data_IF_246829402251
#
_entry.id   IF_246829402251
#
_cell.length_a   1.000
_cell.length_b   1.000
_cell.length_c   1.000
_cell.angle_alpha   90.00
_cell.angle_beta   90.00
_cell.angle_gamma   90.00
#
_symmetry.space_group_name_H-M   'P 1'
#
loop_
_entity.id
_entity.type
_entity.pdbx_description
1 polymer ?
#
# COMPACT_ATOMS: atom_id res chain seq x y z
N UNK A 1 5.38 12.96 -2.39
CA UNK A 1 4.24 12.13 -1.89
C UNK A 1 3.76 11.03 -2.84
N UNK A 2 3.18 10.31 -2.58
CA UNK A 2 2.35 9.03 -3.59
C UNK A 2 1.02 8.79 -3.13
N UNK A 3 -0.03 8.29 -3.51
CA UNK A 3 -1.28 8.06 -2.69
C UNK A 3 -1.83 8.35 -3.21
N UNK A 4 -3.17 7.89 -2.87
CA UNK A 4 -4.51 8.39 -2.92
C UNK A 4 -5.14 9.80 -3.12
N UNK A 5 -4.58 10.47 -1.93
CA UNK A 5 -4.28 11.91 -2.11
C UNK A 5 -3.98 12.80 -3.54
N UNK A 6 -2.66 12.41 -4.03
CA UNK A 6 -1.89 12.59 -4.39
C UNK A 6 -2.76 12.29 -6.43
N UNK A 7 -3.18 11.35 -6.17
CA UNK A 7 -4.31 11.01 -7.49
C UNK A 7 -5.63 11.33 -7.30
N UNK A 8 -6.27 11.55 -6.37
CA UNK A 8 -7.43 12.87 -6.56
C UNK A 8 -7.09 13.97 -6.46
N UNK A 9 -6.10 15.04 -6.60
CA UNK A 9 -5.63 16.30 -6.99
C UNK A 9 -5.22 15.99 -8.28
N UNK A 10 -4.53 15.12 -8.43
CA UNK A 10 -3.89 14.69 -9.94
C UNK A 10 -5.32 15.19 -10.70
N UNK A 11 -6.22 14.18 -10.67
CA UNK A 11 -7.67 13.82 -11.14
C UNK A 11 -8.31 15.25 -11.34
N UNK A 12 -8.55 16.16 -10.05
CA UNK A 12 -9.16 17.43 -10.27
C UNK A 12 -8.66 18.51 -10.59
N UNK A 13 -6.97 18.44 -11.11
CA UNK A 13 -6.54 19.46 -11.85
C UNK A 13 -6.19 18.83 -13.13
N UNK A 14 -6.68 17.86 -13.75
CA UNK A 14 -6.97 17.37 -15.40
C UNK A 14 -5.67 16.72 -15.81
N UNK A 15 -5.14 16.70 -14.99
CA UNK A 15 -3.40 16.08 -14.65
C UNK A 15 -3.68 14.34 -14.66
N UNK A 16 -2.61 13.62 -15.76
CA UNK A 16 -2.74 12.29 -15.91
C UNK A 16 -2.53 11.61 -14.45
N UNK A 17 -3.17 10.18 -14.33
CA UNK A 17 -2.99 9.53 -13.20
C UNK A 17 -3.11 7.89 -13.13
N UNK A 18 -2.38 7.74 -14.23
CA UNK A 18 -1.63 6.53 -14.67
C UNK A 18 -0.47 5.78 -14.32
N UNK A 19 -0.69 4.63 -13.56
CA UNK A 19 0.38 4.34 -12.98
C UNK A 19 1.33 4.87 -11.71
N UNK A 20 2.84 5.10 -11.69
CA UNK A 20 3.66 5.98 -10.65
C UNK A 20 2.94 7.19 -11.23
N UNK A 21 2.01 7.81 -11.79
CA UNK A 21 1.55 9.39 -11.81
C UNK A 21 0.99 9.65 -10.77
N UNK A 22 0.71 8.52 -9.53
CA UNK A 22 0.24 9.21 -8.22
C UNK A 22 1.58 10.09 -7.63
N UNK A 23 2.06 10.38 -7.86
CA UNK A 23 3.28 10.90 -7.56
C UNK A 23 3.57 12.79 -7.70
N UNK A 24 3.63 13.07 -6.29
CA UNK A 24 3.75 15.01 -6.62
C UNK A 24 5.14 15.07 -7.50
N UNK A 25 4.60 15.30 -8.27
CA UNK A 25 5.83 16.26 -9.49
C UNK A 25 5.63 17.66 -9.72
N UNK A 26 6.81 18.39 -10.66
CA UNK A 26 7.01 19.64 -10.66
C UNK A 26 5.55 19.87 -11.64
N UNK A 27 5.44 19.32 -12.80
CA UNK A 27 3.70 19.61 -13.22
C UNK A 27 2.46 19.59 -12.42
N UNK A 28 2.23 19.03 -11.19
CA UNK A 28 1.52 18.79 -9.82
C UNK A 28 1.53 20.72 -8.99
N UNK A 29 2.71 20.54 -8.87
CA UNK A 29 2.83 21.76 -7.93
C UNK A 29 3.02 23.11 -8.44
N UNK A 30 2.98 23.67 -9.84
CA UNK A 30 2.62 24.57 -10.87
C UNK A 30 1.21 24.23 -10.46
N UNK A 31 0.92 23.55 -11.24
CA UNK A 31 -1.14 23.43 -11.54
C UNK A 31 -1.80 23.72 -9.75
N UNK A 32 -1.23 22.65 -8.90
CA UNK A 32 -1.55 23.44 -7.28
C UNK A 32 -1.47 25.24 -7.02
N UNK A 33 -0.18 25.83 -7.14
CA UNK A 33 0.14 27.04 -7.27
C UNK A 33 -0.92 28.04 -8.41
N UNK A 34 -1.48 27.30 -9.64
CA UNK A 34 -2.11 28.40 -10.14
C UNK A 34 -3.60 28.17 -9.67
N UNK A 35 -3.61 26.82 -9.07
CA UNK A 35 -5.19 27.11 -8.42
C UNK A 35 -4.80 27.74 -7.06
N UNK A 36 -4.10 27.75 -6.15
CA UNK A 36 -3.93 28.50 -5.08
C UNK A 36 -4.32 30.31 -5.77
N UNK A 37 -3.60 29.98 -6.81
CA UNK A 37 -3.89 32.20 -7.46
C UNK A 37 -4.85 32.66 -7.71
N UNK A 38 -5.73 31.12 -8.42
CA UNK A 38 -6.86 31.57 -8.76
C UNK A 38 -8.22 31.49 -7.90
N UNK A 39 -7.82 31.34 -6.74
CA UNK A 39 -8.47 30.86 -5.44
C UNK A 39 -8.61 31.86 -4.79
N UNK A 40 -7.51 32.66 -4.17
CA UNK A 40 -7.06 33.91 -3.18
C UNK A 40 -6.42 33.06 -2.26
N UNK A 41 -5.35 31.65 -2.29
CA UNK A 41 -4.79 31.18 -1.11
C UNK A 41 -3.64 31.38 -1.01
N UNK A 42 -2.75 30.71 -0.33
CA UNK A 42 -1.00 30.83 -0.25
C UNK A 42 -0.48 30.26 -1.15
N UNK A 43 0.32 30.99 -1.60
CA UNK A 43 0.83 30.52 -3.27
C UNK A 43 2.23 29.87 -2.54
N UNK A 44 2.17 28.47 -2.38
CA UNK A 44 3.25 27.17 -1.85
C UNK A 44 3.32 26.23 -2.89
N UNK A 45 2.00 25.92 -3.48
CA UNK A 45 2.11 24.93 -4.61
C UNK A 45 2.11 23.66 -3.44
N UNK A 46 1.91 23.36 -2.35
CA UNK A 46 1.08 22.27 -1.84
C UNK A 46 0.27 22.29 -1.25
N UNK A 47 -0.41 21.18 -1.40
CA UNK A 47 -2.12 20.83 -1.18
C UNK A 47 -1.88 20.21 0.41
N UNK A 48 -2.33 21.31 0.89
CA UNK A 48 -2.30 21.42 2.40
C UNK A 48 -3.99 21.16 2.78
N UNK A 49 -4.51 20.98 4.36
CA UNK A 49 -5.81 21.25 4.55
C UNK A 49 -6.64 22.20 3.54
N UNK A 50 -6.30 23.43 3.73
CA UNK A 50 -6.86 24.88 3.32
C UNK A 50 -6.90 24.64 1.89
N UNK A 51 -6.21 24.25 0.96
CA UNK A 51 -6.41 24.04 -0.24
C UNK A 51 -7.53 23.09 -0.82
N UNK A 52 -6.96 21.99 -0.04
CA UNK A 52 -7.96 20.73 -0.14
C UNK A 52 -9.41 21.09 -0.26
N UNK A 53 -9.58 21.60 1.00
CA UNK A 53 -11.16 22.01 1.07
C UNK A 53 -11.50 22.96 -0.05
N UNK A 54 -10.99 23.48 -0.14
CA UNK A 54 -10.91 25.26 -1.33
C UNK A 54 -11.28 24.01 -2.80
N UNK A 55 -10.40 23.00 -3.19
CA UNK A 55 -10.43 22.07 -4.19
C UNK A 55 -12.00 21.57 -3.94
N UNK A 56 -12.87 21.73 -2.95
CA UNK A 56 -14.21 21.18 -3.04
C UNK A 56 -14.33 19.80 -2.38
N UNK A 57 -13.01 19.14 -1.71
CA UNK A 57 -12.93 17.72 -0.98
C UNK A 57 -13.28 17.49 0.34
N UNK A 58 -14.16 16.83 0.93
CA UNK A 58 -14.19 16.81 2.33
C UNK A 58 -13.30 17.08 3.17
N UNK A 59 -13.22 18.14 4.14
CA UNK A 59 -11.83 17.94 5.09
C UNK A 59 -11.37 16.73 5.89
N UNK A 60 -12.54 16.15 6.07
CA UNK A 60 -12.57 14.11 7.02
C UNK A 60 -11.37 14.23 6.03
N UNK A 61 -11.57 13.77 4.52
CA UNK A 61 -10.90 12.91 3.41
C UNK A 61 -8.70 13.21 3.58
N UNK A 62 -9.25 14.06 3.75
CA UNK A 62 -7.45 14.68 4.36
C UNK A 62 -6.72 13.72 4.94
N UNK A 63 -7.63 13.70 6.23
CA UNK A 63 -6.77 12.32 7.27
C UNK A 63 -7.20 11.04 7.17
N UNK A 64 -8.13 10.96 6.74
CA UNK A 64 -8.86 9.53 6.03
C UNK A 64 -7.97 9.24 5.10
N UNK A 65 -7.51 9.79 4.05
CA UNK A 65 -6.55 9.00 3.08
C UNK A 65 -5.56 9.02 3.47
N UNK A 66 -4.78 8.08 3.05
CA UNK A 66 -3.06 7.36 2.77
C UNK A 66 -2.86 6.98 4.24
N UNK A 67 -4.03 6.55 5.00
CA UNK A 67 -4.15 5.97 6.65
C UNK A 67 -4.09 4.76 7.02
N UNK A 68 -3.87 4.09 8.37
CA UNK A 68 -4.42 2.87 8.74
C UNK A 68 -5.94 3.29 8.82
N UNK A 69 -6.84 2.28 8.04
CA UNK A 69 -8.47 2.66 8.24
C UNK A 69 -8.80 1.39 8.47
N UNK A 70 -8.44 -0.12 7.85
CA UNK A 70 -8.74 -1.37 8.42
C UNK A 70 -9.31 -1.17 10.22
N UNK A 71 -10.26 -2.02 10.02
CA UNK A 71 -10.58 -2.38 11.32
C UNK A 71 -9.58 -3.23 11.96
N UNK A 72 -9.84 -3.37 13.19
CA UNK A 72 -9.21 -4.56 13.84
C UNK A 72 -10.44 -5.67 13.99
N UNK A 73 -9.65 -6.85 13.68
CA UNK A 73 -10.19 -8.03 13.63
C UNK A 73 -10.07 -8.95 14.46
N UNK A 74 -8.98 -9.12 15.00
CA UNK A 74 -8.70 -10.08 16.16
C UNK A 74 -9.38 -9.73 17.39
N UNK A 75 -8.93 -10.39 18.07
CA UNK A 75 -9.09 -10.82 19.92
C UNK A 75 -7.70 -11.56 20.35
N UNK A 76 -7.23 -11.11 22.02
CA UNK A 76 -5.87 -11.54 22.27
C UNK A 76 -6.51 -13.81 22.50
N UNK A 77 -7.49 -13.42 22.59
CA UNK A 77 -8.07 -15.21 22.54
C UNK A 77 -7.94 -15.73 21.33
N UNK A 78 -7.64 -15.62 20.41
CA UNK A 78 -7.77 -15.86 19.03
C UNK A 78 -6.56 -16.80 18.61
N UNK A 79 -6.55 -17.48 18.49
CA UNK A 79 -5.76 -18.58 18.39
C UNK A 79 -4.50 -18.46 16.70
N UNK A 80 -3.29 -18.87 16.53
CA UNK A 80 -2.47 -18.40 15.29
C UNK A 80 -2.70 -18.72 14.17
N UNK A 81 -4.16 -19.66 13.53
CA UNK A 81 -4.62 -20.17 12.32
C UNK A 81 -5.69 -19.05 12.41
N UNK A 82 -6.76 -18.80 13.35
CA UNK A 82 -7.90 -17.98 13.13
C UNK A 82 -7.05 -16.53 12.92
N UNK A 83 -5.95 -16.15 13.37
CA UNK A 83 -5.32 -14.40 13.14
C UNK A 83 -4.91 -14.57 11.60
N UNK A 84 -4.17 -15.83 11.26
CA UNK A 84 -4.43 -15.91 9.51
C UNK A 84 -5.17 -15.83 8.74
N UNK A 85 -6.23 -16.45 9.02
CA UNK A 85 -7.72 -16.11 8.34
C UNK A 85 -8.39 -14.74 8.19
N UNK A 86 -7.92 -14.35 9.08
CA UNK A 86 -8.23 -12.65 9.31
C UNK A 86 -7.63 -11.97 8.08
N UNK A 87 -6.40 -12.46 8.60
CA UNK A 87 -5.62 -11.44 7.63
C UNK A 87 -5.48 -11.73 6.40
N UNK A 88 -6.00 -13.14 5.95
CA UNK A 88 -6.15 -12.92 4.94
C UNK A 88 -7.76 -13.04 4.28
N UNK A 89 -8.61 -12.58 4.71
CA UNK A 89 -10.05 -12.34 4.85
C UNK A 89 -10.34 -10.74 4.51
N UNK A 90 -9.18 -9.59 5.10
CA UNK A 90 -8.48 -8.82 5.03
C UNK A 90 -7.96 -7.92 3.55
N UNK A 91 -6.89 -9.16 2.89
CA UNK A 91 -6.17 -9.00 2.06
C UNK A 91 -6.83 -9.26 1.09
N UNK A 92 -8.27 -10.29 1.48
CA UNK A 92 -9.34 -10.99 0.47
C UNK A 92 -10.20 -9.57 -0.25
N UNK A 93 -10.48 -8.80 0.74
CA UNK A 93 -11.43 -7.51 0.42
C UNK A 93 -10.55 -6.67 -0.45
N UNK A 94 -9.04 -6.68 -1.16
CA UNK A 94 -9.01 -6.01 -2.36
C UNK A 94 -8.84 -6.56 -3.41
N UNK A 95 -9.42 -7.60 -3.39
CA UNK A 95 -9.53 -8.25 -5.14
C UNK A 95 -10.72 -7.65 -5.51
N UNK A 96 -10.40 -6.62 -6.54
CA UNK A 96 -10.95 -5.97 -7.95
C UNK A 96 -10.56 -4.32 -6.91
N UNK A 97 -9.97 -4.25 -5.94
CA UNK A 97 -9.39 -2.96 -5.70
C UNK A 97 -8.66 -2.19 -6.60
N UNK A 98 -8.70 -1.32 -7.42
CA UNK A 98 -7.98 -0.22 -7.85
C UNK A 98 -6.30 -0.06 -7.67
N UNK A 99 -5.33 -0.21 -8.08
CA UNK A 99 -4.19 -0.50 -7.96
C UNK A 99 -3.67 1.47 -7.82
N UNK A 100 -2.94 1.76 -6.40
CA UNK A 100 -2.84 3.05 -6.40
C UNK A 100 -1.50 3.18 -5.73
N UNK A 101 -0.60 3.58 -6.60
CA UNK A 101 1.03 3.79 -6.10
C UNK A 101 1.25 4.12 -4.73
N UNK A 102 1.94 3.48 -3.92
CA UNK A 102 2.51 4.19 -2.77
C UNK A 102 0.53 4.81 -2.00
N UNK A 103 -0.34 4.08 -2.05
CA UNK A 103 -1.78 4.24 -1.44
C UNK A 103 -1.47 3.27 -0.54
N UNK A 104 -1.99 3.37 0.67
CA UNK A 104 -2.42 2.14 1.98
C UNK A 104 -3.88 2.70 2.27
N UNK A 105 -5.09 2.41 1.69
CA UNK A 105 -6.39 2.79 1.85
C UNK A 105 -7.40 1.72 1.88
N UNK A 106 -8.58 2.10 2.53
CA UNK A 106 -9.82 1.03 2.59
C UNK A 106 -9.87 0.67 0.83
N UNK A 107 -10.36 -0.07 0.49
CA UNK A 107 -10.58 -1.16 -0.77
C UNK A 107 -11.22 -0.28 -2.02
N UNK A 108 -12.13 0.87 -1.32
CA UNK A 108 -12.74 1.33 -2.41
C UNK A 108 -11.97 2.45 -2.99
N UNK A 109 -10.95 2.53 -2.24
CA UNK A 109 -10.32 3.80 -2.96
C UNK A 109 -8.45 3.02 -3.34
N UNK A 110 -8.11 1.93 -2.92
CA UNK A 110 -7.22 1.19 -3.65
C UNK A 110 -5.80 1.59 -2.88
N UNK A 111 -4.81 0.67 -3.02
CA UNK A 111 -3.59 0.49 -2.72
C UNK A 111 -2.80 -0.29 -3.41
N UNK A 112 -1.50 0.15 -2.92
CA UNK A 112 -0.23 -0.68 -3.64
C UNK A 112 -0.21 -1.94 -3.11
N UNK A 113 0.36 -3.15 -3.69
CA UNK A 113 1.55 -4.04 -3.25
C UNK A 113 1.36 -4.35 -1.47
N UNK A 114 2.04 -3.02 -1.06
CA UNK A 114 2.50 -3.31 -0.08
C UNK A 114 1.64 -2.41 1.05
N UNK A 115 0.95 -1.71 0.98
CA UNK A 115 0.05 -0.66 1.13
C UNK A 115 -1.29 -1.67 1.63
N UNK A 116 -1.42 -2.49 0.71
CA UNK A 116 -2.88 -3.41 1.31
C UNK A 116 -1.86 -4.32 2.25
N UNK A 117 -0.73 -4.94 2.34
CA UNK A 117 -0.17 -5.77 3.60
C UNK A 117 -0.02 -4.89 4.83
N UNK A 118 -0.30 -3.40 5.02
CA UNK A 118 0.07 -2.40 5.99
C UNK A 118 -1.22 -2.85 6.14
N UNK A 119 -2.17 -2.27 5.74
CA UNK A 119 -4.05 -2.08 6.27
C UNK A 119 -3.80 -3.64 7.03
N UNK A 120 -3.68 -5.04 6.25
CA UNK A 120 -3.71 -6.05 6.31
C UNK A 120 -3.32 -6.72 7.86
N UNK A 121 -2.23 -6.24 8.08
CA UNK A 121 -0.98 -6.40 9.38
C UNK A 121 -1.72 -5.73 10.42
N UNK A 122 -2.13 -4.41 9.81
CA UNK A 122 -3.24 -3.57 11.20
C UNK A 122 -4.27 -3.93 11.44
N UNK A 123 -5.08 -4.68 10.61
CA UNK A 123 -6.15 -5.59 10.58
C UNK A 123 -5.98 -6.57 11.80
N UNK A 124 -4.86 -7.05 11.80
CA UNK A 124 -4.76 -8.11 12.64
C UNK A 124 -3.69 -8.07 13.85
N UNK A 125 -3.87 -6.50 14.57
CA UNK A 125 -3.32 -6.08 15.57
C UNK A 125 -1.34 -6.08 15.36
N UNK A 126 -0.85 -6.80 14.04
CA UNK A 126 0.54 -6.92 13.50
C UNK A 126 0.92 -5.00 13.06
N UNK A 127 1.80 -4.41 13.89
CA UNK A 127 2.47 -3.19 13.97
C UNK A 127 3.86 -2.94 13.64
N UNK A 128 4.66 -3.26 12.18
CA UNK A 128 5.96 -3.19 11.64
C UNK A 128 6.66 -2.20 12.45
N UNK A 129 6.56 -1.52 13.34
CA UNK A 129 6.55 -0.35 14.12
C UNK A 129 8.17 -0.15 13.24
N UNK A 130 7.57 1.35 13.28
CA UNK A 130 9.09 2.65 12.05
C UNK A 130 8.63 1.99 10.22
N UNK A 131 7.78 0.96 9.99
CA UNK A 131 7.09 0.79 8.83
C UNK A 131 5.45 1.70 8.81
N UNK A 132 5.26 2.66 8.45
CA UNK A 132 3.95 3.20 8.49
C UNK A 132 3.04 3.47 7.58
N UNK A 133 1.62 3.84 7.00
CA UNK A 133 1.03 4.28 5.63
C UNK A 133 1.44 5.91 5.47
N UNK A 134 2.33 6.52 6.46
CA UNK A 134 2.93 7.77 5.92
C UNK A 134 3.80 7.71 5.15
N UNK A 135 5.06 6.89 6.14
CA UNK A 135 5.91 6.69 5.04
C UNK A 135 6.01 5.62 3.83
N UNK A 136 5.01 4.81 3.86
CA UNK A 136 4.81 4.51 2.47
C UNK A 136 4.32 5.07 1.31
N UNK A 137 3.73 6.36 1.91
CA UNK A 137 3.55 7.70 0.54
C UNK A 137 4.41 8.36 0.26
N UNK A 138 5.89 8.02 0.89
CA UNK A 138 6.86 8.97 0.56
C UNK A 138 7.82 8.41 -0.63
N UNK A 139 7.88 9.36 -1.69
CA UNK A 139 8.38 9.04 -3.08
C UNK A 139 9.66 8.16 -3.26
N UNK A 140 10.48 8.10 -2.38
CA UNK A 140 11.44 7.22 -1.85
C UNK A 140 11.60 5.71 -0.99
N UNK A 141 10.34 6.08 -0.49
CA UNK A 141 10.37 4.77 0.74
C UNK A 141 9.88 3.58 -0.20
N UNK A 142 10.42 2.24 0.19
CA UNK A 142 9.94 1.47 -0.09
C UNK A 142 9.44 0.01 0.75
N UNK A 143 8.27 0.25 1.39
CA UNK A 143 7.60 -0.66 2.29
C UNK A 143 8.29 -2.34 2.05
N UNK A 144 8.23 -2.63 0.40
CA UNK A 144 8.15 -4.02 0.41
C UNK A 144 9.38 -4.09 0.94
N UNK A 145 11.05 -3.28 0.51
CA UNK A 145 12.02 -3.96 1.34
C UNK A 145 12.54 -3.84 2.78
N UNK A 146 11.50 -2.73 3.23
CA UNK A 146 11.86 -2.13 4.78
C UNK A 146 10.95 -3.67 5.23
N UNK A 147 9.92 -4.36 4.69
CA UNK A 147 9.13 -4.91 5.52
C UNK A 147 10.51 -6.55 5.24
N UNK A 148 10.48 -6.68 3.94
CA UNK A 148 11.72 -8.09 4.17
C UNK A 148 12.87 -7.48 4.73
N UNK A 149 13.41 -6.67 4.73
CA UNK A 149 14.40 -6.15 5.74
C UNK A 149 14.52 -6.07 7.48
N UNK A 150 13.11 -6.38 7.74
CA UNK A 150 12.37 -6.31 9.28
C UNK A 150 13.27 -7.61 9.89
N UNK A 151 14.20 -6.84 11.52
CA UNK A 151 15.02 -7.39 11.84
C UNK A 151 14.41 -9.00 12.79
N UNK A 152 12.60 -8.32 13.24
CA UNK A 152 12.27 -9.16 13.81
C UNK A 152 10.98 -10.03 13.54
N UNK A 153 11.03 -9.58 12.03
CA UNK A 153 9.98 -11.36 11.51
C UNK A 153 10.93 -11.67 10.42
N UNK A 154 10.35 -13.10 10.39
CA UNK A 154 10.86 -14.70 10.10
C UNK A 154 11.14 -14.69 8.87
N UNK A 155 11.89 -15.01 8.37
CA UNK A 155 12.58 -15.02 6.77
C UNK A 155 12.45 -16.69 6.94
N UNK A 156 11.72 -17.85 6.12
CA UNK A 156 11.74 -18.98 5.64
C UNK A 156 11.68 -19.24 4.06
N UNK A 157 13.11 -20.30 3.84
CA UNK A 157 13.00 -20.59 2.39
C UNK A 157 11.50 -21.26 2.15
N UNK A 158 11.55 -20.50 0.72
CA UNK A 158 10.45 -20.00 -0.20
C UNK A 158 9.66 -21.57 -0.32
N UNK A 159 10.38 -22.66 -0.11
CA UNK A 159 10.01 -23.90 -0.38
C UNK A 159 9.11 -24.82 0.82
N UNK A 160 9.29 -23.67 1.78
CA UNK A 160 8.45 -24.04 3.45
C UNK A 160 7.53 -23.17 3.67
N UNK A 161 7.46 -22.24 2.31
CA UNK A 161 6.06 -21.15 3.09
C UNK A 161 4.63 -21.77 2.61
N UNK A 162 3.69 -21.18 3.85
CA UNK A 162 2.60 -21.44 4.39
C UNK A 162 1.66 -20.38 3.51
N UNK A 163 0.29 -20.24 3.83
CA UNK A 163 -0.37 -19.25 3.53
C UNK A 163 -0.42 -18.25 4.74
N UNK A 164 -0.83 -17.41 4.04
CA UNK A 164 -0.36 -16.07 5.29
C UNK A 164 1.28 -15.63 4.91
N UNK A 165 1.49 -16.40 4.30
CA UNK A 165 3.01 -16.05 4.09
C UNK A 165 3.46 -14.95 3.14
N UNK A 166 4.45 -13.70 3.51
CA UNK A 166 4.37 -13.11 2.32
C UNK A 166 5.92 -13.40 1.68
N UNK A 167 5.50 -13.03 -0.07
CA UNK A 167 6.05 -13.32 -1.12
C UNK A 167 6.54 -12.21 -1.90
N UNK A 168 7.74 -12.28 -2.36
CA UNK A 168 9.00 -10.66 -2.60
C UNK A 168 9.22 -11.03 -4.22
N UNK A 169 9.21 -10.05 -4.58
CA UNK A 169 9.44 -10.35 -6.19
C UNK A 169 10.91 -9.36 -6.39
N UNK A 170 11.76 -9.63 -7.13
CA UNK A 170 13.16 -8.63 -7.28
C UNK A 170 13.32 -8.69 -8.59
N UNK A 171 14.01 -8.33 -9.39
CA UNK A 171 14.34 -7.64 -10.59
C UNK A 171 15.54 -8.46 -10.86
N UNK A 172 16.50 -8.56 -9.51
CA UNK A 172 17.57 -10.02 -9.80
C UNK A 172 18.26 -10.89 -8.67
N UNK A 173 17.08 -10.83 -7.87
CA UNK A 173 16.70 -11.98 -6.83
C UNK A 173 17.34 -11.26 -5.57
N UNK A 174 17.70 -10.22 -5.48
CA UNK A 174 18.40 -9.43 -4.55
C UNK A 174 17.06 -8.89 -3.52
N UNK A 175 17.24 -8.94 -2.44
CA UNK A 175 16.79 -7.92 -1.44
C UNK A 175 16.64 -6.42 -1.64
N UNK A 176 17.72 -5.62 -2.22
CA UNK A 176 17.86 -4.62 -2.74
C UNK A 176 16.87 -3.85 -4.35
N UNK A 177 16.47 -5.36 -4.38
CA UNK A 177 16.08 -4.83 -5.53
C UNK A 177 14.16 -5.39 -5.71
N UNK A 178 13.88 -5.83 -4.63
CA UNK A 178 12.83 -6.03 -4.22
C UNK A 178 11.96 -4.96 -4.81
N UNK A 179 10.72 -5.23 -5.54
CA UNK A 179 10.07 -3.73 -6.61
C UNK A 179 8.39 -4.79 -6.06
N UNK A 180 8.27 -5.87 -5.52
CA UNK A 180 6.54 -6.19 -5.23
C UNK A 180 6.68 -7.35 -4.30
N UNK A 181 5.58 -7.08 -3.83
CA UNK A 181 5.29 -8.28 -2.62
C UNK A 181 3.65 -8.88 -2.62
N UNK A 182 3.47 -9.42 -2.30
CA UNK A 182 2.59 -11.04 -2.64
C UNK A 182 2.13 -11.39 -1.42
N UNK A 183 0.43 -12.36 -1.26
CA UNK A 183 0.71 -13.33 0.26
C UNK A 183 0.04 -14.41 -0.57
N UNK A 184 1.03 -15.35 -0.20
CA UNK A 184 0.85 -16.66 -0.16
C UNK A 184 -0.69 -17.71 -0.23
N UNK A 185 -1.27 -18.11 -0.63
CA UNK A 185 -2.66 -18.90 0.00
C UNK A 185 -2.68 -20.22 0.23
N UNK A 186 -1.23 -20.54 -0.08
CA UNK A 186 -0.95 -22.18 -0.02
C UNK A 186 -1.41 -23.16 -0.57
N UNK A 187 -1.87 -22.88 -1.85
CA UNK A 187 -2.62 -23.81 -2.92
C UNK A 187 -2.17 -23.53 -3.89
N UNK A 188 -0.72 -23.06 -3.77
CA UNK A 188 0.35 -21.97 -5.31
C UNK A 188 -0.49 -20.91 -5.93
N UNK A 189 -1.25 -20.35 -5.26
CA UNK A 189 -1.92 -18.80 -5.69
C UNK A 189 -1.66 -18.24 -4.55
N UNK A 190 -1.69 -16.35 -4.95
CA UNK A 190 -1.48 -16.01 -4.46
C UNK A 190 -2.72 -14.58 -4.54
N UNK A 191 -2.70 -13.74 -3.71
CA UNK A 191 -2.94 -12.55 -3.89
C UNK A 191 -2.29 -11.16 -3.75
N UNK A 192 -2.31 -10.44 -4.49
CA UNK A 192 -1.40 -9.44 -4.82
C UNK A 192 -2.42 -7.95 -5.64
N UNK A 193 -1.78 -6.85 -5.29
CA UNK A 193 -2.38 -5.53 -5.66
C UNK A 193 -1.41 -4.99 -6.82
N UNK A 194 -1.65 -5.12 -8.16
CA UNK A 194 -0.88 -4.70 -9.33
C UNK A 194 -2.02 -4.40 -10.38
N UNK A 195 -1.19 -3.65 -11.20
CA UNK A 195 -2.07 -2.60 -12.36
C UNK A 195 -2.80 -4.30 -12.95
N UNK A 196 -4.13 -3.92 -13.44
CA UNK A 196 -4.97 -2.32 -12.84
C UNK A 196 -5.46 -2.73 -11.62
N UNK A 197 -5.24 -3.65 -11.33
CA UNK A 197 -6.31 -3.94 -9.36
C UNK A 197 -6.14 -5.17 -8.58
N UNK A 198 -6.35 -5.04 -7.82
CA UNK A 198 -6.17 -6.52 -6.66
C UNK A 198 -6.42 -7.79 -7.29
N UNK A 199 -5.80 -8.91 -6.98
CA UNK A 199 -6.62 -10.03 -7.71
C UNK A 199 -5.43 -11.24 -7.42
N UNK A 200 -5.97 -12.53 -7.43
CA UNK A 200 -5.41 -13.79 -7.46
C UNK A 200 -5.02 -14.36 -7.94
N UNK A 201 -3.85 -14.35 -8.09
CA UNK A 201 -2.62 -14.75 -9.51
C UNK A 201 -1.97 -16.32 -8.87
N UNK A 202 -1.78 -17.14 -9.89
CA UNK A 202 -1.02 -18.44 -9.33
C UNK A 202 0.40 -17.70 -9.55
N UNK A 203 1.41 -18.27 -8.34
CA UNK A 203 2.81 -18.11 -7.67
C UNK A 203 3.61 -18.27 -8.94
N UNK A 204 4.67 -17.11 -9.54
CA UNK A 204 5.00 -16.96 -10.05
C UNK A 204 6.60 -17.27 -9.21
N UNK A 205 7.41 -18.22 -10.50
CA UNK A 205 8.62 -18.48 -9.90
C UNK A 205 9.58 -17.16 -10.50
N UNK A 206 9.36 -16.79 -11.39
CA UNK A 206 10.23 -15.58 -12.48
C UNK A 206 10.28 -14.00 -11.41
N UNK A 207 11.57 -13.85 -11.08
CA UNK A 207 12.07 -12.92 -10.14
C UNK A 207 11.55 -12.87 -8.52
N UNK A 208 11.07 -14.59 -8.25
CA UNK A 208 11.14 -14.53 -7.03
C UNK A 208 11.79 -14.40 -6.07
N UNK A 209 11.80 -13.70 -5.52
CA UNK A 209 13.59 -14.23 -3.78
C UNK A 209 13.06 -15.15 -3.46
N UNK A 210 14.22 -15.98 -2.93
CA UNK A 210 14.44 -17.38 -2.14
C UNK A 210 13.73 -17.52 -0.94
N UNK A 211 13.84 -16.43 -0.42
CA UNK A 211 12.71 -16.44 1.26
C UNK A 211 11.68 -15.39 1.01
N UNK A 212 10.58 -16.47 1.94
CA UNK A 212 9.38 -15.64 2.16
C UNK A 212 9.42 -15.13 3.27
N UNK A 213 8.58 -14.41 4.24
CA UNK A 213 8.67 -13.33 5.13
C UNK A 213 7.15 -14.15 5.97
N UNK A 214 7.50 -14.90 7.07
CA UNK A 214 6.51 -15.40 7.99
C UNK A 214 5.86 -14.32 9.13
N UNK A 215 5.03 -14.00 9.05
CA UNK A 215 4.37 -13.08 9.66
C UNK A 215 4.18 -13.86 11.31
N UNK A 216 3.31 -14.93 10.84
CA UNK A 216 2.79 -15.18 12.50
C UNK A 216 3.56 -16.67 12.52
N UNK A 217 4.62 -16.85 13.03
CA UNK A 217 5.54 -17.81 13.52
C UNK A 217 4.89 -19.07 14.12
#
# INVERSE_FOLDING_TARGET
MNGYKVMVVRQALGLPVAGTSSTVDRPMMDAVSEFQRSNGLDIDGIVGPVTWAAMGFRPGDWHAYDSYVAPLRTDPSMDRALIIEEFIAEVSRYIGSPYVWGGANHPDHGADCSGMVLEAMYAVGLDPVSIDTVKHALPAYRTTRELFAHPDLLHVPVSERQRGDLLFYSSDGTAGRIYHIAIDLGDGTMIEETEPEGRISTVRSTNLVSEAVRLFP
#
